data_IF_324898849611
#
_entry.id   IF_324898849611
#
_cell.length_a   1.000
_cell.length_b   1.000
_cell.length_c   1.000
_cell.angle_alpha   90.00
_cell.angle_beta   90.00
_cell.angle_gamma   90.00
#
_symmetry.space_group_name_H-M   'P 1'
#
loop_
_entity.id
_entity.type
_entity.pdbx_description
1 polymer ?
#
# COMPACT_ATOMS: atom_id res chain seq x y z
N UNK A 1 31.30 20.49 3.62
CA UNK A 1 29.95 20.08 3.87
C UNK A 1 29.50 20.46 2.77
N UNK A 2 29.50 18.93 2.20
CA UNK A 2 28.50 19.12 1.08
C UNK A 2 26.67 19.54 0.83
N UNK A 3 26.59 19.50 -0.32
CA UNK A 3 25.10 20.42 -0.30
C UNK A 3 24.36 19.08 0.05
N UNK A 4 24.22 18.07 -0.25
CA UNK A 4 23.02 16.90 0.29
C UNK A 4 23.34 16.99 2.09
N UNK A 5 24.65 17.18 2.38
CA UNK A 5 24.40 17.49 3.49
C UNK A 5 23.42 18.79 4.41
N UNK A 6 23.65 19.77 3.65
CA UNK A 6 22.86 20.77 4.31
C UNK A 6 21.23 20.80 4.03
N UNK A 7 20.96 20.58 2.75
CA UNK A 7 19.63 20.19 2.30
C UNK A 7 18.93 19.16 3.63
N UNK A 8 19.82 17.85 3.82
CA UNK A 8 19.27 17.00 5.14
C UNK A 8 18.80 17.72 6.36
N UNK A 9 20.10 18.35 6.86
CA UNK A 9 20.16 19.19 7.96
C UNK A 9 18.63 20.16 7.86
N UNK A 10 18.54 21.20 7.02
CA UNK A 10 17.57 22.10 6.52
C UNK A 10 15.98 21.32 6.73
N UNK A 11 16.04 19.81 5.91
CA UNK A 11 14.62 19.48 5.99
C UNK A 11 14.57 18.74 7.30
N UNK A 12 15.38 18.45 7.68
CA UNK A 12 15.33 17.71 9.41
C UNK A 12 15.14 18.67 10.29
N UNK A 13 15.54 20.21 10.26
CA UNK A 13 14.97 21.00 11.13
C UNK A 13 13.69 21.49 10.98
N UNK A 14 13.02 21.62 9.95
CA UNK A 14 12.00 21.46 9.74
C UNK A 14 10.88 20.78 9.71
N UNK A 15 11.04 19.44 9.65
CA UNK A 15 10.51 18.62 10.35
C UNK A 15 9.65 18.36 11.40
N UNK A 16 8.36 19.14 11.33
CA UNK A 16 7.34 19.35 12.47
C UNK A 16 7.74 18.12 13.42
N UNK A 17 6.86 17.04 11.83
CA UNK A 17 6.53 15.61 12.08
C UNK A 17 7.32 14.73 12.64
N UNK A 18 8.76 15.28 13.01
CA UNK A 18 9.91 14.32 12.99
C UNK A 18 9.69 13.60 14.88
N UNK A 19 8.92 14.75 15.72
CA UNK A 19 9.38 14.34 17.11
C UNK A 19 7.39 13.22 17.08
N UNK A 20 6.37 13.88 16.95
CA UNK A 20 5.51 13.06 17.04
C UNK A 20 5.25 11.63 16.50
N UNK A 21 6.21 11.44 15.23
CA UNK A 21 5.94 10.19 14.17
C UNK A 21 6.90 9.20 15.38
N UNK A 22 8.22 9.88 16.08
CA UNK A 22 8.99 8.79 16.62
C UNK A 22 8.10 8.69 18.21
N UNK A 23 7.32 9.37 18.71
CA UNK A 23 6.61 9.01 19.78
C UNK A 23 5.92 7.78 19.26
N UNK A 24 4.63 8.31 18.34
CA UNK A 24 4.26 6.95 17.85
C UNK A 24 4.38 6.06 17.42
N UNK A 25 6.02 6.11 16.77
CA UNK A 25 6.36 4.95 16.57
C UNK A 25 7.14 3.66 17.73
N UNK A 26 7.45 4.66 18.45
CA UNK A 26 8.24 3.91 19.90
C UNK A 26 6.67 3.06 20.87
N UNK A 27 5.48 3.70 20.61
CA UNK A 27 4.51 3.41 21.41
C UNK A 27 4.01 1.70 20.15
N UNK A 28 3.93 2.44 19.20
CA UNK A 28 3.25 1.00 18.16
C UNK A 28 4.53 -0.11 18.07
N UNK A 29 5.73 0.13 18.61
CA UNK A 29 6.57 -0.75 18.59
C UNK A 29 6.42 -1.76 20.11
N UNK A 30 6.10 -1.07 21.23
CA UNK A 30 5.01 -1.95 22.31
C UNK A 30 3.95 -2.58 22.52
N UNK A 31 3.09 -2.31 21.08
CA UNK A 31 2.15 -2.91 20.56
C UNK A 31 1.87 -3.52 19.70
N UNK A 32 1.97 -4.83 19.39
CA UNK A 32 2.54 -5.59 17.90
C UNK A 32 1.17 -5.57 17.47
N UNK A 33 -0.06 -5.64 17.96
CA UNK A 33 -1.31 -5.87 17.38
C UNK A 33 -1.77 -4.68 17.20
N UNK A 34 -1.58 -3.17 17.71
CA UNK A 34 -2.24 -2.42 17.24
C UNK A 34 -0.95 -1.53 16.39
N UNK A 35 -0.26 -1.99 15.77
CA UNK A 35 1.19 -1.97 14.53
C UNK A 35 0.58 -2.98 13.69
N UNK A 36 0.04 -4.09 13.84
CA UNK A 36 -0.97 -4.66 12.69
C UNK A 36 -1.76 -4.14 12.36
N UNK A 37 -2.72 -3.72 12.89
CA UNK A 37 -3.97 -3.07 12.81
C UNK A 37 -3.52 -1.60 11.59
N UNK A 38 -3.07 -1.06 12.86
CA UNK A 38 -2.03 0.54 11.68
C UNK A 38 -1.87 0.05 10.30
N UNK A 39 -0.75 -0.88 9.77
CA UNK A 39 -0.05 -1.09 8.80
C UNK A 39 -1.47 -1.86 7.66
N UNK A 40 -2.30 -2.23 8.68
CA UNK A 40 -3.09 -3.30 7.62
C UNK A 40 -4.59 -1.46 7.26
N UNK A 41 -4.73 -0.81 8.50
CA UNK A 41 -5.15 0.15 7.63
C UNK A 41 -4.74 1.11 6.50
N UNK A 42 -3.30 1.78 7.11
CA UNK A 42 -2.65 1.69 5.76
C UNK A 42 -2.67 1.22 4.51
N UNK A 43 -2.55 0.36 4.14
CA UNK A 43 -2.82 -1.01 2.98
C UNK A 43 -4.14 -0.30 2.39
N UNK A 44 -5.40 -0.42 3.32
CA UNK A 44 -6.54 -0.08 2.84
C UNK A 44 -6.92 1.07 2.37
N UNK A 45 -6.35 2.48 3.20
CA UNK A 45 -6.15 3.83 2.69
C UNK A 45 -5.65 3.97 1.39
N UNK A 46 -4.44 3.45 1.34
CA UNK A 46 -3.75 3.86 0.34
C UNK A 46 -4.58 2.74 -1.09
N UNK A 47 -5.06 1.90 -0.79
CA UNK A 47 -5.58 0.85 -2.08
C UNK A 47 -6.76 1.72 -2.28
N UNK A 48 -7.67 2.53 -1.47
CA UNK A 48 -8.90 3.17 -1.63
C UNK A 48 -8.18 4.55 -2.50
N UNK A 49 -7.13 5.35 -2.02
CA UNK A 49 -6.76 6.67 -2.66
C UNK A 49 -6.20 6.51 -4.38
N UNK A 50 -5.36 4.86 -4.55
CA UNK A 50 -5.14 4.32 -5.75
C UNK A 50 -6.41 4.06 -7.19
N UNK A 51 -7.56 3.14 -6.36
CA UNK A 51 -8.87 3.22 -6.48
C UNK A 51 -9.07 4.91 -7.40
N UNK A 52 -9.31 5.32 -6.56
CA UNK A 52 -10.14 6.58 -6.69
C UNK A 52 -9.09 7.95 -7.51
N UNK A 53 -7.72 7.42 -7.40
CA UNK A 53 -7.36 7.82 -8.76
C UNK A 53 -7.06 7.39 -10.31
N UNK A 54 -7.65 5.60 -10.35
CA UNK A 54 -7.87 5.32 -11.36
C UNK A 54 -9.09 5.88 -11.86
N UNK A 55 -10.09 5.96 -10.94
CA UNK A 55 -11.50 6.14 -11.34
C UNK A 55 -11.73 7.83 -11.99
N UNK A 56 -10.92 8.77 -11.03
CA UNK A 56 -11.08 10.08 -11.74
C UNK A 56 -9.78 10.47 -12.69
N UNK A 57 -9.16 9.43 -12.97
CA UNK A 57 -7.99 9.96 -13.89
C UNK A 57 -8.28 10.07 -15.48
N UNK A 58 -8.35 10.90 -16.13
CA UNK A 58 -9.30 10.78 -18.03
C UNK A 58 -8.47 9.79 -18.72
N UNK A 59 -7.46 8.90 -18.26
CA UNK A 59 -7.21 8.53 -19.26
C UNK A 59 -7.39 6.70 -19.29
N UNK A 60 -7.29 5.56 -20.38
CA UNK A 60 -7.73 4.53 -20.32
C UNK A 60 -7.34 3.42 -19.05
N UNK A 61 -8.21 2.55 -18.96
CA UNK A 61 -7.52 1.67 -17.65
C UNK A 61 -6.47 1.25 -17.75
N UNK A 62 -5.31 0.51 -18.90
CA UNK A 62 -4.22 0.32 -19.20
C UNK A 62 -3.15 1.26 -18.42
N UNK A 63 -3.70 2.44 -19.40
CA UNK A 63 -2.76 3.67 -18.51
C UNK A 63 -2.96 4.21 -17.27
N UNK A 64 -3.59 4.45 -17.15
CA UNK A 64 -4.01 4.67 -15.51
C UNK A 64 -3.07 3.19 -14.47
N UNK A 65 -3.54 2.03 -15.16
CA UNK A 65 -2.53 0.85 -14.22
C UNK A 65 -0.59 1.16 -14.01
N UNK A 66 -0.40 1.20 -15.47
CA UNK A 66 0.96 1.34 -15.53
C UNK A 66 1.20 2.80 -14.92
N UNK A 67 0.46 3.87 -14.67
CA UNK A 67 0.94 4.97 -14.21
C UNK A 67 0.62 4.99 -12.49
N UNK A 68 -0.11 4.22 -11.90
CA UNK A 68 -0.29 3.76 -10.79
C UNK A 68 1.14 2.35 -10.48
N UNK A 69 1.65 1.43 -10.91
CA UNK A 69 2.70 0.85 -11.04
C UNK A 69 3.80 1.55 -10.77
N UNK A 70 4.09 2.45 -11.98
CA UNK A 70 5.14 3.34 -11.69
C UNK A 70 5.56 4.00 -10.72
N UNK A 71 4.48 4.94 -10.29
CA UNK A 71 3.69 5.77 -9.28
C UNK A 71 4.49 4.59 -7.84
N UNK A 72 4.03 3.57 -8.07
CA UNK A 72 4.26 2.97 -7.16
C UNK A 72 5.69 2.07 -6.60
N UNK A 73 6.10 2.23 -7.85
CA UNK A 73 7.58 1.82 -7.95
C UNK A 73 8.43 2.69 -7.43
N UNK A 74 8.31 3.99 -8.18
CA UNK A 74 8.57 5.41 -7.64
C UNK A 74 8.84 5.45 -5.84
N UNK A 75 7.58 6.00 -4.94
CA UNK A 75 6.96 5.93 -4.24
C UNK A 75 8.03 4.38 -3.24
N UNK A 76 8.32 3.48 -3.54
CA UNK A 76 8.73 2.74 -2.92
C UNK A 76 10.27 2.54 -2.85
N UNK A 77 11.15 3.03 -4.04
CA UNK A 77 12.05 3.47 -4.54
C UNK A 77 12.87 4.32 -3.63
N UNK A 78 11.84 5.81 -2.96
CA UNK A 78 11.86 6.93 -2.72
C UNK A 78 11.55 7.16 -1.13
N UNK A 79 10.84 7.13 -1.08
CA UNK A 79 10.10 6.67 1.03
C UNK A 79 10.46 4.66 1.32
N UNK A 80 9.79 4.24 0.71
CA UNK A 80 9.55 3.22 1.18
C UNK A 80 11.37 1.86 1.53
N UNK A 81 12.30 2.65 0.84
CA UNK A 81 13.80 2.05 0.84
C UNK A 81 14.24 2.05 2.59
N UNK A 82 13.76 3.08 3.45
CA UNK A 82 13.96 3.12 4.61
C UNK A 82 13.14 2.78 5.85
N UNK A 83 11.55 2.36 5.16
CA UNK A 83 10.59 1.71 5.91
C UNK A 83 10.55 0.75 5.97
N UNK A 84 9.75 0.13 7.21
CA UNK A 84 9.93 -1.42 7.49
C UNK A 84 8.74 -2.02 6.66
N UNK A 85 8.30 -1.28 6.10
CA UNK A 85 6.31 -1.36 5.48
C UNK A 85 6.53 -1.07 3.94
N UNK A 86 6.82 -2.41 3.51
CA UNK A 86 6.72 -2.84 1.51
C UNK A 86 5.54 -2.16 1.41
N UNK A 87 4.34 -1.56 1.43
CA UNK A 87 3.28 -0.72 1.53
C UNK A 87 2.85 -0.72 -0.12
N UNK A 88 4.05 -0.31 -1.12
CA UNK A 88 3.07 0.27 -2.40
C UNK A 88 2.97 -0.73 -3.34
N UNK A 89 3.71 -1.87 -3.61
CA UNK A 89 3.54 -2.57 -4.80
C UNK A 89 1.99 -3.94 -3.85
N UNK A 90 1.83 -3.62 -3.06
CA UNK A 90 0.67 -4.28 -2.09
C UNK A 90 -0.71 -3.90 -2.41
N UNK A 91 -0.46 -2.79 -2.51
CA UNK A 91 -1.76 -1.68 -2.52
C UNK A 91 -2.41 -1.45 -3.86
N UNK A 92 -1.22 -1.30 -4.91
CA UNK A 92 -1.07 -1.13 -6.16
C UNK A 92 -1.96 -2.55 -6.55
N UNK A 93 -1.52 -3.68 -6.21
CA UNK A 93 -2.21 -5.16 -6.41
C UNK A 93 -3.72 -4.99 -6.10
N UNK A 94 -4.37 -4.62 -4.71
CA UNK A 94 -4.98 -4.29 -4.26
C UNK A 94 -5.61 -3.69 -4.96
N UNK A 95 -5.64 -2.54 -5.87
CA UNK A 95 -6.43 -1.38 -6.73
C UNK A 95 -6.18 -2.06 -7.97
N UNK A 96 -5.24 -2.90 -8.36
CA UNK A 96 -5.35 -3.77 -9.84
C UNK A 96 -6.98 -4.79 -9.80
N UNK A 97 -6.30 -5.90 -8.53
CA UNK A 97 -7.66 -6.91 -8.17
C UNK A 97 -9.03 -6.22 -7.96
N UNK A 98 -9.19 -5.34 -7.41
CA UNK A 98 -10.62 -4.34 -7.37
C UNK A 98 -11.03 -3.70 -8.94
N UNK A 99 -10.07 -3.33 -9.60
CA UNK A 99 -10.47 -2.81 -11.04
C UNK A 99 -10.42 -3.71 -12.10
N UNK A 100 -10.55 -5.27 -11.94
CA UNK A 100 -10.34 -5.76 -12.45
C UNK A 100 -12.17 -7.00 -12.02
N UNK A 101 -12.33 -6.41 -10.41
CA UNK A 101 -13.06 -6.89 -10.10
C UNK A 101 -14.30 -6.37 -9.96
N UNK A 102 -14.32 -4.89 -10.35
CA UNK A 102 -15.93 -3.87 -10.25
C UNK A 102 -17.18 -4.45 -11.33
N UNK A 103 -16.48 -4.89 -12.21
CA UNK A 103 -17.20 -5.67 -13.53
C UNK A 103 -17.99 -6.71 -12.85
N UNK A 104 -17.25 -7.19 -12.40
CA UNK A 104 -17.74 -8.81 -11.70
C UNK A 104 -19.34 -8.50 -10.58
N UNK A 105 -18.65 -7.68 -9.99
CA UNK A 105 -18.97 -7.35 -8.31
C UNK A 105 -20.55 -5.89 -8.46
N UNK A 106 -20.05 -5.40 -9.83
CA UNK A 106 -21.94 -4.46 -9.86
C UNK A 106 -23.01 -4.86 -10.66
N UNK A 107 -22.95 -5.88 -11.55
CA UNK A 107 -23.35 -6.68 -12.42
C UNK A 107 -24.70 -7.46 -11.70
N UNK A 108 -24.37 -7.91 -10.32
CA UNK A 108 -25.24 -9.14 -9.92
C UNK A 108 -25.41 -9.81 -10.55
N UNK A 109 -24.95 -10.61 -11.69
CA UNK A 109 -24.96 -10.83 -12.87
C UNK A 109 -23.77 -12.45 -12.19
N UNK A 110 -23.78 -12.85 -11.59
CA UNK A 110 -22.44 -14.00 -11.36
C UNK A 110 -23.45 -15.38 -11.91
N UNK A 111 -24.74 -15.31 -11.62
CA UNK A 111 -25.60 -16.38 -12.17
C UNK A 111 -26.52 -16.16 -13.43
N UNK A 112 -25.89 -14.63 -13.84
CA UNK A 112 -26.60 -14.50 -15.69
C UNK A 112 -26.29 -15.38 -16.64
N UNK A 113 -24.65 -15.87 -16.31
CA UNK A 113 -24.16 -17.06 -17.06
C UNK A 113 -22.96 -17.70 -16.76
N UNK A 114 -22.41 -19.39 -17.07
CA UNK A 114 -21.54 -19.81 -16.62
C UNK A 114 -20.54 -18.93 -16.80
N UNK A 115 -20.22 -18.28 -17.72
CA UNK A 115 -19.09 -17.09 -17.97
C UNK A 115 -18.74 -16.10 -17.13
N UNK A 116 -20.16 -15.32 -16.60
CA UNK A 116 -20.24 -14.56 -15.82
C UNK A 116 -20.24 -14.95 -14.66
N UNK A 117 -20.33 -15.98 -14.26
CA UNK A 117 -19.65 -17.11 -12.64
C UNK A 117 -18.53 -16.52 -12.98
N UNK A 118 -17.75 -17.80 -13.65
CA UNK A 118 -16.39 -17.78 -13.84
C UNK A 118 -15.88 -16.70 -13.85
N UNK A 119 -15.98 -15.53 -14.28
CA UNK A 119 -15.37 -13.80 -14.00
C UNK A 119 -15.79 -13.60 -12.72
N UNK A 120 -16.55 -13.87 -12.17
CA UNK A 120 -16.78 -13.43 -10.56
C UNK A 120 -15.84 -14.00 -9.77
N UNK A 121 -16.18 -15.15 -9.75
CA UNK A 121 -14.86 -16.32 -8.77
C UNK A 121 -13.72 -15.87 -8.79
N UNK A 122 -13.08 -15.84 -10.60
CA UNK A 122 -12.10 -15.27 -11.17
C UNK A 122 -11.46 -13.29 -10.10
N UNK A 123 -12.61 -13.04 -10.52
CA UNK A 123 -12.66 -11.78 -9.61
C UNK A 123 -12.27 -11.87 -7.73
N UNK A 124 -12.91 -12.23 -7.60
CA UNK A 124 -13.07 -12.38 -5.64
C UNK A 124 -11.98 -13.64 -5.82
N UNK A 125 -11.30 -14.39 -6.23
CA UNK A 125 -10.35 -14.97 -5.94
C UNK A 125 -9.13 -14.19 -6.05
N UNK A 126 -9.35 -13.29 -6.97
CA UNK A 126 -7.82 -11.93 -6.88
C UNK A 126 -8.03 -10.87 -5.70
N UNK A 127 -9.01 -10.73 -5.26
CA UNK A 127 -9.24 -9.52 -4.22
C UNK A 127 -8.81 -10.69 -2.55
N UNK A 128 -9.37 -12.03 -2.71
CA UNK A 128 -9.12 -12.68 -1.40
C UNK A 128 -7.49 -12.75 -1.47
N UNK A 129 -6.83 -13.32 -2.23
CA UNK A 129 -5.54 -13.53 -2.52
C UNK A 129 -4.98 -12.25 -2.16
N UNK A 130 -5.21 -11.12 -2.49
CA UNK A 130 -4.61 -10.16 -2.23
C UNK A 130 -4.59 -9.57 -0.52
N UNK A 131 -6.24 -9.63 -0.37
CA UNK A 131 -6.45 -9.53 1.23
C UNK A 131 -5.86 -10.13 2.13
N UNK A 132 -5.70 -11.96 1.77
CA UNK A 132 -4.58 -12.86 2.19
C UNK A 132 -3.38 -12.35 2.09
N UNK A 133 -2.57 -12.12 1.46
CA UNK A 133 -1.23 -11.65 0.71
C UNK A 133 -0.51 -10.73 1.86
N UNK A 134 -1.93 -9.68 1.95
CA UNK A 134 -1.65 -8.15 3.02
C UNK A 134 -1.21 -8.71 4.02
N UNK A 135 -2.42 -9.64 5.00
CA UNK A 135 -2.42 -10.16 6.21
C UNK A 135 -1.29 -10.85 6.53
N UNK A 136 -1.14 -11.38 5.75
CA UNK A 136 0.42 -12.29 6.00
C UNK A 136 1.76 -11.26 5.94
N UNK A 137 1.80 -10.71 5.03
CA UNK A 137 2.91 -9.48 4.75
C UNK A 137 2.71 -8.61 6.19
N UNK A 138 1.79 -8.46 7.07
CA UNK A 138 1.44 -7.39 8.00
C UNK A 138 2.08 -7.99 8.98
N UNK A 139 1.50 -9.68 9.09
CA UNK A 139 1.77 -10.35 10.12
C UNK A 139 3.33 -10.58 10.16
N UNK A 140 4.07 -11.31 9.38
CA UNK A 140 5.09 -11.31 8.93
C UNK A 140 6.07 -9.80 9.15
N UNK A 141 6.11 -9.09 8.88
CA UNK A 141 6.76 -7.47 9.04
C UNK A 141 6.76 -6.97 10.47
N UNK A 142 5.40 -7.00 10.93
CA UNK A 142 5.53 -7.12 12.47
C UNK A 142 6.32 -7.52 13.51
N UNK A 143 6.12 -9.46 12.81
CA UNK A 143 6.21 -9.97 14.08
C UNK A 143 7.91 -10.54 13.61
N UNK A 144 8.51 -9.79 13.06
CA UNK A 144 10.10 -9.98 12.38
C UNK A 144 10.43 -8.86 11.69
N UNK A 145 10.57 -7.93 12.68
CA UNK A 145 10.94 -6.17 12.51
C UNK A 145 12.68 -6.39 12.50
N UNK A 146 12.63 -5.83 10.62
CA UNK A 146 14.32 -5.45 10.53
C UNK A 146 14.97 -4.81 11.38
N UNK A 147 16.47 -5.01 11.59
CA UNK A 147 17.48 -4.32 12.63
C UNK A 147 16.72 -2.94 12.25
N UNK A 148 17.01 -2.63 13.37
CA UNK A 148 17.04 -0.73 13.51
C UNK A 148 18.04 0.19 12.86
N UNK A 149 18.99 -0.72 11.97
CA UNK A 149 19.81 0.05 11.47
C UNK A 149 19.35 0.43 10.06
N UNK A 150 18.02 0.49 9.56
CA UNK A 150 17.27 0.65 8.26
C UNK A 150 16.79 2.29 8.51
N UNK A 151 16.13 2.46 9.93
CA UNK A 151 15.73 4.10 10.53
C UNK A 151 16.88 4.58 10.86
N UNK A 152 17.61 4.14 11.35
CA UNK A 152 19.18 5.25 11.80
C UNK A 152 20.11 5.94 11.12
N UNK A 153 19.78 7.15 9.58
CA UNK A 153 20.91 7.74 8.77
C UNK A 153 20.22 8.60 9.07
#
# INVERSE_FOLDING_TARGET
MRLSDRLHTFIERYNILKQPTEAIASHLAQAPTLSKVDVLAMHFFRTASMIALHACAPFSLPVNLALGFVGSLVYRLTIEVKCIYKMALPSFAGAFAYSLSKEALIHGAAFSSLSALAKALLAGASLTAYFVYVILTVDYDVDHPLPKSCCSS
#
